data_IF_437967944749
#
_entry.id   IF_437967944749
#
_cell.length_a   1.000
_cell.length_b   1.000
_cell.length_c   1.000
_cell.angle_alpha   90.00
_cell.angle_beta   90.00
_cell.angle_gamma   90.00
#
_symmetry.space_group_name_H-M   'P 1'
#
loop_
_entity.id
_entity.type
_entity.pdbx_description
1 polymer ?
#
# COMPACT_ATOMS: atom_id res chain seq x y z
N UNK A 1 73.79 -27.76 52.42
CA UNK A 1 72.75 -28.23 51.37
C UNK A 1 71.35 -28.21 51.77
N UNK A 2 71.12 -26.85 51.50
CA UNK A 2 69.63 -26.54 51.67
C UNK A 2 69.07 -25.39 50.71
N UNK A 3 68.38 -25.74 49.70
CA UNK A 3 67.58 -25.00 48.86
C UNK A 3 66.19 -24.39 49.94
N UNK A 4 66.44 -23.39 49.54
CA UNK A 4 65.24 -21.97 49.09
C UNK A 4 64.82 -21.80 48.45
N UNK A 5 63.29 -22.20 48.96
CA UNK A 5 62.23 -22.16 47.59
C UNK A 5 61.41 -20.61 48.09
N UNK A 6 61.61 -19.57 47.05
CA UNK A 6 60.82 -17.96 47.37
C UNK A 6 60.06 -18.16 46.73
N UNK A 7 58.84 -18.02 47.38
CA UNK A 7 57.50 -18.05 46.83
C UNK A 7 57.10 -16.09 46.75
N UNK A 8 56.90 -16.44 44.78
CA UNK A 8 56.69 -15.08 44.50
C UNK A 8 54.82 -15.34 44.57
N UNK A 9 54.72 -14.45 45.06
CA UNK A 9 52.56 -14.20 44.94
C UNK A 9 52.79 -12.64 43.71
N UNK A 10 52.39 -13.14 42.96
CA UNK A 10 51.93 -12.25 41.92
C UNK A 10 50.33 -11.76 41.79
N UNK A 11 50.47 -10.78 42.22
CA UNK A 11 48.92 -10.07 42.31
C UNK A 11 48.39 -9.57 41.07
N UNK A 12 47.10 -10.20 40.84
CA UNK A 12 46.60 -9.94 39.43
C UNK A 12 45.44 -8.42 39.60
N UNK A 13 45.53 -7.72 38.49
CA UNK A 13 44.58 -6.84 38.82
C UNK A 13 43.40 -7.27 38.34
N UNK A 14 42.18 -7.03 39.12
CA UNK A 14 40.92 -7.48 38.64
C UNK A 14 40.68 -6.29 37.33
N UNK A 15 40.48 -6.46 36.27
CA UNK A 15 39.60 -5.48 34.88
C UNK A 15 38.22 -5.59 34.86
N UNK A 16 37.40 -4.75 35.76
CA UNK A 16 36.13 -4.79 35.62
C UNK A 16 35.92 -4.42 34.02
N UNK A 17 34.70 -5.46 33.77
CA UNK A 17 34.38 -5.57 32.07
C UNK A 17 32.88 -4.87 32.49
N UNK A 18 33.06 -3.54 32.20
CA UNK A 18 31.49 -2.83 31.66
C UNK A 18 30.86 -3.45 30.19
N UNK A 19 30.03 -3.78 30.85
CA UNK A 19 29.38 -4.43 29.86
C UNK A 19 28.10 -3.36 29.36
N UNK A 20 28.45 -2.67 28.43
CA UNK A 20 27.71 -1.82 27.41
C UNK A 20 26.63 -2.61 26.83
N UNK A 21 25.32 -2.87 27.45
CA UNK A 21 24.34 -3.39 26.76
C UNK A 21 24.02 -2.69 25.61
N UNK A 22 24.66 -3.10 24.02
CA UNK A 22 24.09 -2.57 22.79
C UNK A 22 22.68 -3.17 22.87
N UNK A 23 21.99 -2.35 23.22
CA UNK A 23 20.29 -2.47 22.26
C UNK A 23 20.72 -2.56 20.99
N UNK A 24 20.48 -3.31 20.93
CA UNK A 24 20.62 -4.10 18.84
C UNK A 24 19.19 -3.79 19.23
N UNK A 25 18.20 -2.04 18.41
CA UNK A 25 17.32 -1.63 17.73
C UNK A 25 17.50 -2.69 16.29
N UNK A 26 16.45 -3.57 16.48
CA UNK A 26 16.03 -4.24 15.46
C UNK A 26 15.69 -3.38 14.71
N UNK A 27 16.62 -2.91 13.59
CA UNK A 27 15.29 -2.01 12.08
C UNK A 27 14.87 -3.38 11.65
N UNK A 28 13.43 -3.18 11.73
CA UNK A 28 12.48 -4.29 11.27
C UNK A 28 12.82 -4.00 9.36
N UNK A 29 12.87 -5.53 8.82
CA UNK A 29 13.27 -5.02 7.40
C UNK A 29 11.64 -4.77 6.73
N UNK A 30 11.96 -4.48 5.51
CA UNK A 30 10.76 -4.24 4.89
C UNK A 30 10.18 -5.47 4.50
N UNK A 31 10.32 -6.99 4.70
CA UNK A 31 9.98 -8.32 4.46
C UNK A 31 9.08 -8.17 6.14
N UNK A 32 9.57 -7.69 7.13
CA UNK A 32 8.93 -7.67 8.53
C UNK A 32 7.83 -6.63 8.24
N UNK A 33 7.73 -5.78 7.54
CA UNK A 33 6.56 -4.73 7.47
C UNK A 33 5.41 -5.32 6.67
N UNK A 34 5.84 -6.47 6.10
CA UNK A 34 5.00 -7.47 4.86
C UNK A 34 3.82 -8.38 5.48
N UNK A 35 4.61 -8.68 6.71
CA UNK A 35 4.07 -9.76 8.01
C UNK A 35 3.08 -9.13 8.61
N UNK A 36 2.38 -7.87 8.74
CA UNK A 36 1.40 -7.73 9.47
C UNK A 36 0.15 -8.73 8.37
N UNK A 37 -0.38 -9.74 9.49
CA UNK A 37 -1.59 -10.23 8.69
C UNK A 37 -2.97 -9.42 8.66
N UNK A 38 -3.55 -9.16 8.33
CA UNK A 38 -4.70 -8.30 7.79
C UNK A 38 -5.88 -9.78 8.04
N UNK A 39 -5.57 -10.65 8.71
CA UNK A 39 -6.67 -11.82 8.71
C UNK A 39 -7.73 -11.86 9.24
N UNK A 40 -8.24 -10.53 10.31
CA UNK A 40 -9.50 -10.85 10.78
C UNK A 40 -9.92 -9.40 10.28
N UNK A 41 -10.49 -9.66 8.87
CA UNK A 41 -11.05 -8.80 7.92
C UNK A 41 -12.42 -8.06 8.86
N UNK A 42 -13.42 -8.30 9.98
CA UNK A 42 -14.51 -7.76 10.70
C UNK A 42 -14.05 -6.99 11.53
N UNK A 43 -12.90 -7.42 12.42
CA UNK A 43 -12.01 -6.43 13.65
C UNK A 43 -11.73 -5.31 12.78
N UNK A 44 -11.08 -5.27 11.72
CA UNK A 44 -10.33 -4.07 11.18
C UNK A 44 -11.22 -3.20 10.06
N UNK A 45 -13.04 -3.94 10.13
CA UNK A 45 -13.65 -3.16 9.65
C UNK A 45 -14.08 -1.60 10.33
N UNK A 46 -14.16 -1.92 11.62
CA UNK A 46 -14.39 -1.02 12.73
C UNK A 46 -13.00 -0.26 12.49
N UNK A 47 -12.35 -0.37 11.68
CA UNK A 47 -10.98 0.96 12.05
C UNK A 47 -11.28 1.54 10.06
N UNK A 48 -10.91 0.56 9.27
CA UNK A 48 -11.13 1.02 8.33
C UNK A 48 -11.87 1.49 7.73
N UNK A 49 -13.54 0.95 8.07
CA UNK A 49 -14.79 1.89 7.53
C UNK A 49 -15.22 2.75 8.54
N UNK A 50 -14.64 3.24 9.50
CA UNK A 50 -14.42 4.39 10.78
C UNK A 50 -15.15 5.82 9.67
N UNK A 51 -16.42 6.21 10.11
CA UNK A 51 -16.79 7.15 9.43
C UNK A 51 -15.87 8.91 9.46
N UNK A 52 -15.01 8.66 10.54
CA UNK A 52 -14.17 10.20 10.83
C UNK A 52 -13.09 9.83 9.70
N UNK A 53 -13.06 8.60 8.93
CA UNK A 53 -12.25 8.60 7.94
C UNK A 53 -12.38 9.66 6.58
N UNK A 54 -13.87 10.09 6.34
CA UNK A 54 -14.39 10.82 5.48
C UNK A 54 -14.00 12.11 5.82
N UNK A 55 -13.67 12.99 6.78
CA UNK A 55 -13.33 13.86 7.38
C UNK A 55 -11.49 14.22 6.72
N UNK A 56 -11.13 13.45 6.22
CA UNK A 56 -9.51 14.02 5.90
C UNK A 56 -9.12 12.83 4.47
N UNK A 57 -10.03 11.30 4.25
CA UNK A 57 -9.65 11.12 3.23
C UNK A 57 -10.73 11.31 2.11
N UNK A 58 -11.65 12.57 2.26
CA UNK A 58 -12.48 13.12 1.62
C UNK A 58 -13.12 11.79 0.09
N UNK A 59 -13.70 10.89 -0.06
CA UNK A 59 -13.80 10.09 -0.45
C UNK A 59 -14.93 10.17 -2.22
N UNK A 60 -15.98 11.37 -1.50
CA UNK A 60 -16.58 11.86 -2.45
C UNK A 60 -16.12 12.48 -3.80
N UNK A 61 -15.14 13.87 -3.17
CA UNK A 61 -14.39 14.22 -3.83
C UNK A 61 -13.02 13.53 -4.60
N UNK A 62 -12.55 12.86 -3.79
CA UNK A 62 -11.51 11.03 -4.68
C UNK A 62 -12.10 11.16 -5.82
N UNK A 63 -13.25 10.51 -5.99
CA UNK A 63 -14.36 9.69 -6.47
C UNK A 63 -14.81 10.55 -8.03
N UNK A 64 -14.93 12.04 -7.07
CA UNK A 64 -15.08 13.36 -8.59
C UNK A 64 -13.90 13.67 -9.24
N UNK A 65 -12.92 13.98 -8.54
CA UNK A 65 -11.61 13.39 -9.47
C UNK A 65 -11.48 12.28 -10.07
N UNK A 66 -11.65 11.17 -9.96
CA UNK A 66 -11.49 10.22 -11.31
C UNK A 66 -11.91 10.44 -12.23
N UNK A 67 -13.15 10.88 -12.38
CA UNK A 67 -13.84 11.34 -13.76
C UNK A 67 -13.91 10.05 -14.41
N UNK A 68 -14.57 9.32 -13.40
CA UNK A 68 -15.38 7.94 -13.85
C UNK A 68 -16.60 8.05 -14.64
N UNK A 69 -16.76 7.47 -16.22
CA UNK A 69 -17.63 7.37 -16.87
C UNK A 69 -18.28 6.21 -17.03
N UNK A 70 -19.58 6.08 -17.33
CA UNK A 70 -20.44 5.07 -16.86
C UNK A 70 -19.88 4.00 -18.32
N UNK A 71 -19.92 2.61 -17.91
CA UNK A 71 -19.66 1.66 -18.58
C UNK A 71 -17.90 1.14 -18.27
N UNK A 72 -17.01 2.28 -17.62
CA UNK A 72 -15.88 1.67 -17.39
C UNK A 72 -15.71 0.64 -16.27
N UNK A 73 -14.32 0.26 -16.42
CA UNK A 73 -13.90 -0.51 -14.90
C UNK A 73 -13.03 0.08 -14.82
N UNK A 74 -12.86 -0.25 -13.01
CA UNK A 74 -11.97 0.10 -12.04
C UNK A 74 -12.00 -1.33 -11.27
N UNK A 75 -9.96 -1.16 -11.06
CA UNK A 75 -9.66 -1.88 -9.78
C UNK A 75 -8.86 -1.67 -8.52
N UNK A 76 -9.92 -1.63 -7.47
CA UNK A 76 -9.10 -1.09 -6.15
C UNK A 76 -8.54 -2.34 -5.52
N UNK A 77 -6.99 -1.68 -5.77
CA UNK A 77 -6.17 -2.55 -5.42
C UNK A 77 -5.82 -1.95 -4.20
N UNK A 78 -5.57 -3.32 -3.17
CA UNK A 78 -5.34 -3.30 -1.72
C UNK A 78 -7.02 -2.77 -1.31
N UNK A 79 -7.63 -3.52 -1.54
CA UNK A 79 -9.17 -2.71 -0.87
C UNK A 79 -9.58 -3.18 0.43
N UNK A 80 -8.91 -4.21 1.03
CA UNK A 80 -8.70 -4.13 2.40
C UNK A 80 -10.54 -4.45 2.69
N UNK A 81 -11.06 -3.66 3.40
CA UNK A 81 -12.82 -3.93 3.76
C UNK A 81 -13.83 -3.61 2.98
N UNK A 82 -13.43 -2.91 1.86
CA UNK A 82 -13.91 -2.15 0.60
C UNK A 82 -14.51 -0.94 0.93
N UNK A 83 -13.26 0.03 1.95
CA UNK A 83 -14.02 1.77 2.10
C UNK A 83 -14.50 2.38 0.34
N UNK A 84 -13.41 2.17 -0.39
CA UNK A 84 -13.47 2.47 -1.37
C UNK A 84 -14.04 2.14 -2.21
N UNK A 85 -14.51 0.93 -2.52
CA UNK A 85 -14.72 -0.38 -3.47
C UNK A 85 -16.42 -0.16 -3.58
N UNK A 86 -17.02 0.15 -2.18
CA UNK A 86 -18.59 0.18 -2.03
C UNK A 86 -18.95 1.97 -2.34
N UNK A 87 -18.18 3.13 -2.27
CA UNK A 87 -18.32 3.90 -2.72
C UNK A 87 -18.14 4.32 -4.47
N UNK A 88 -17.55 3.37 -4.78
CA UNK A 88 -17.26 3.61 -6.59
C UNK A 88 -18.02 2.56 -7.02
N UNK A 89 -18.67 1.71 -6.57
CA UNK A 89 -19.75 0.97 -7.23
C UNK A 89 -21.09 1.63 -7.06
N UNK A 90 -21.30 2.59 -6.25
CA UNK A 90 -22.45 3.50 -5.91
C UNK A 90 -22.82 4.99 -6.34
N UNK A 91 -21.30 5.37 -6.93
CA UNK A 91 -21.08 6.31 -7.95
C UNK A 91 -22.18 6.71 -8.88
N UNK A 92 -22.11 7.78 -9.36
CA UNK A 92 -22.96 8.01 -10.78
C UNK A 92 -22.49 7.16 -11.74
N UNK A 93 -21.36 6.74 -11.94
CA UNK A 93 -20.86 6.34 -13.26
C UNK A 93 -21.00 4.52 -12.75
N UNK A 94 -21.13 4.08 -11.61
CA UNK A 94 -21.59 2.96 -11.17
C UNK A 94 -20.86 1.94 -11.79
N UNK A 95 -19.76 2.01 -11.86
CA UNK A 95 -18.36 1.08 -12.60
C UNK A 95 -18.44 -0.29 -12.28
N UNK A 96 -18.16 -1.51 -12.95
CA UNK A 96 -18.05 -2.19 -12.65
C UNK A 96 -16.36 -2.14 -11.72
N UNK A 97 -16.54 -2.56 -10.40
CA UNK A 97 -15.67 -2.55 -9.53
C UNK A 97 -14.89 -3.81 -9.05
N UNK A 98 -13.28 -4.35 -9.69
CA UNK A 98 -12.69 -5.51 -9.36
C UNK A 98 -12.09 -5.07 -7.93
N UNK A 99 -12.58 -5.97 -7.02
CA UNK A 99 -12.58 -5.67 -5.47
C UNK A 99 -11.02 -6.39 -4.85
N UNK A 100 -10.12 -5.71 -5.34
CA UNK A 100 -8.72 -7.00 -5.25
C UNK A 100 -7.73 -6.88 -3.97
N UNK A 101 -7.67 -8.03 -3.04
CA UNK A 101 -6.80 -8.15 -2.04
C UNK A 101 -5.82 -8.97 -1.68
N UNK A 102 -4.75 -9.14 -1.47
CA UNK A 102 -3.97 -10.26 -0.96
C UNK A 102 -4.26 -10.76 -0.06
N UNK A 103 -4.97 -10.59 0.55
CA UNK A 103 -5.25 -11.57 1.95
C UNK A 103 -6.63 -12.06 1.96
N UNK A 104 -6.82 -13.37 1.78
CA UNK A 104 -8.04 -13.91 1.76
C UNK A 104 -9.49 -13.90 3.01
N UNK A 105 -8.76 -13.18 4.14
CA UNK A 105 -10.00 -12.90 4.56
C UNK A 105 -10.89 -11.38 4.07
N UNK A 106 -10.25 -10.77 3.96
CA UNK A 106 -10.37 -9.42 2.99
C UNK A 106 -11.42 -9.55 1.75
N UNK A 107 -10.71 -10.69 1.17
CA UNK A 107 -11.21 -11.14 -0.18
C UNK A 107 -13.18 -11.72 -0.14
N UNK A 108 -13.09 -12.77 0.73
CA UNK A 108 -14.01 -13.15 1.46
C UNK A 108 -15.54 -12.10 1.87
N UNK A 109 -14.57 -11.44 2.52
CA UNK A 109 -15.53 -10.39 3.53
C UNK A 109 -15.87 -9.30 2.16
N UNK A 110 -15.12 -8.93 1.32
CA UNK A 110 -15.45 -8.19 0.12
C UNK A 110 -16.60 -8.76 -0.62
N UNK A 111 -16.17 -10.12 -0.75
CA UNK A 111 -17.34 -10.48 -1.37
C UNK A 111 -18.82 -10.60 -0.56
N UNK A 112 -19.19 -10.58 0.43
CA UNK A 112 -19.70 -10.67 1.45
C UNK A 112 -20.36 -9.90 1.55
N UNK A 113 -19.86 -9.02 1.80
CA UNK A 113 -20.28 -7.12 1.70
C UNK A 113 -21.35 -6.56 0.54
N UNK A 114 -20.68 -6.82 -0.74
CA UNK A 114 -20.99 -6.83 -1.81
C UNK A 114 -22.62 -7.55 -2.38
N UNK A 115 -22.53 -9.13 -1.51
CA UNK A 115 -23.93 -9.20 -1.76
C UNK A 115 -24.34 -8.99 -0.91
N UNK A 116 -24.61 -8.24 0.36
CA UNK A 116 -25.31 -7.52 1.59
C UNK A 116 -26.17 -6.40 0.83
N UNK A 117 -25.12 -5.35 0.89
CA UNK A 117 -25.32 -4.19 -0.11
C UNK A 117 -25.93 -4.62 -1.65
N UNK A 118 -26.23 -5.18 -1.63
CA UNK A 118 -26.54 -5.61 -3.42
C UNK A 118 -25.93 -4.98 -4.56
N UNK A 119 -24.65 -5.19 -4.36
CA UNK A 119 -23.50 -4.41 -5.40
C UNK A 119 -23.14 -5.64 -6.28
N UNK A 120 -24.19 -5.59 -7.67
CA UNK A 120 -23.84 -6.37 -8.70
C UNK A 120 -22.50 -6.45 -9.36
N UNK A 121 -22.42 -5.13 -9.42
CA UNK A 121 -21.08 -4.60 -10.22
C UNK A 121 -19.93 -4.09 -9.20
N UNK A 122 -19.74 -5.74 -8.25
CA UNK A 122 -18.30 -5.36 -7.50
C UNK A 122 -18.04 -7.09 -7.43
N UNK A 123 -16.98 -7.51 -7.91
CA UNK A 123 -16.22 -8.60 -8.01
C UNK A 123 -15.45 -8.91 -7.14
N UNK A 124 -14.89 -9.41 -5.92
CA UNK A 124 -13.91 -9.83 -5.20
C UNK A 124 -12.70 -10.60 -5.55
N UNK A 125 -11.59 -10.16 -5.64
CA UNK A 125 -10.50 -10.38 -6.71
C UNK A 125 -9.64 -11.59 -5.76
N UNK A 126 -8.70 -12.64 -6.01
CA UNK A 126 -7.19 -12.65 -5.02
C UNK A 126 -6.09 -12.09 -5.70
N UNK A 127 -5.14 -11.32 -5.10
CA UNK A 127 -4.26 -11.02 -5.62
C UNK A 127 -3.05 -11.74 -5.35
N UNK A 128 -2.20 -11.74 -5.99
CA UNK A 128 -0.67 -12.14 -5.84
C UNK A 128 0.08 -11.41 -5.51
N UNK A 129 1.55 -11.42 -4.78
CA UNK A 129 2.26 -10.28 -4.11
C UNK A 129 2.65 -9.73 -5.83
N UNK A 130 2.58 -10.33 -6.72
CA UNK A 130 3.51 -9.74 -7.62
C UNK A 130 2.24 -9.74 -9.34
N UNK A 131 1.26 -9.65 -8.71
CA UNK A 131 -0.16 -9.70 -9.63
C UNK A 131 -1.20 -9.14 -9.36
N UNK A 132 -2.16 -8.06 -9.46
CA UNK A 132 -3.59 -8.34 -9.01
C UNK A 132 -4.40 -9.30 -9.85
N UNK A 133 -4.03 -9.70 -10.49
CA UNK A 133 -4.70 -11.23 -10.89
C UNK A 133 -6.43 -10.22 -11.65
N UNK A 134 -6.12 -9.46 -12.12
CA UNK A 134 -7.04 -8.89 -13.24
C UNK A 134 -8.16 -9.94 -14.14
N UNK A 135 -9.09 -10.16 -14.13
CA UNK A 135 -9.66 -11.08 -15.41
C UNK A 135 -9.89 -10.61 -16.39
N UNK A 136 -9.95 -8.95 -16.47
CA UNK A 136 -10.02 -8.31 -17.46
C UNK A 136 -8.93 -7.29 -17.64
N UNK A 137 -8.50 -6.26 -18.95
CA UNK A 137 -7.84 -5.04 -18.65
C UNK A 137 -9.32 -3.97 -18.27
N UNK A 138 -8.84 -2.94 -17.39
CA UNK A 138 -9.51 -1.76 -16.88
C UNK A 138 -9.15 -0.33 -17.18
N UNK A 139 -10.19 0.11 -17.03
CA UNK A 139 -9.66 1.59 -17.44
C UNK A 139 -8.93 2.42 -16.36
N UNK A 140 -9.56 2.44 -15.04
CA UNK A 140 -8.56 2.99 -13.83
C UNK A 140 -8.44 1.53 -12.79
N UNK A 141 -7.17 2.01 -12.38
CA UNK A 141 -6.48 1.38 -11.16
C UNK A 141 -6.27 2.28 -10.09
N UNK A 142 -7.24 1.74 -8.88
CA UNK A 142 -6.91 2.72 -7.74
C UNK A 142 -6.42 2.11 -6.76
N UNK A 143 -5.28 2.89 -6.28
CA UNK A 143 -4.50 2.11 -4.80
C UNK A 143 -4.51 3.41 -3.96
N UNK A 144 -4.86 2.73 -2.79
CA UNK A 144 -5.12 3.89 -1.27
C UNK A 144 -4.82 3.10 0.31
N UNK A 145 -3.59 3.59 0.56
CA UNK A 145 -3.11 3.53 1.44
C UNK A 145 -2.21 1.65 1.41
N UNK A 146 -1.87 1.42 -0.14
CA UNK A 146 -1.41 0.13 -0.28
C UNK A 146 -0.10 0.44 -1.09
N UNK A 147 0.44 1.53 -1.90
CA UNK A 147 1.76 2.01 -2.57
C UNK A 147 2.64 1.76 -1.77
N UNK A 148 2.39 1.73 -0.22
CA UNK A 148 3.94 1.37 0.38
C UNK A 148 4.16 -0.02 0.74
N UNK A 149 2.70 -0.64 1.01
CA UNK A 149 3.00 -2.06 0.89
C UNK A 149 3.26 -2.70 -0.11
N UNK A 150 3.66 -2.28 -1.40
CA UNK A 150 3.89 -3.39 -2.80
C UNK A 150 5.35 -3.12 -2.70
N UNK A 151 5.76 -4.28 -2.61
CA UNK A 151 7.49 -4.60 -2.67
C UNK A 151 7.77 -5.11 -4.51
N UNK A 152 8.91 -4.43 -4.82
CA UNK A 152 9.52 -4.36 -5.68
C UNK A 152 8.44 -3.53 -7.47
N UNK A 153 8.16 -2.53 -6.36
CA UNK A 153 7.58 -1.49 -7.42
C UNK A 153 7.49 -1.65 -8.99
N UNK A 154 8.52 -0.93 -9.12
CA UNK A 154 9.26 -1.11 -10.73
C UNK A 154 8.52 -2.30 -11.60
N UNK A 155 8.53 -3.59 -10.97
CA UNK A 155 8.49 -4.73 -11.60
C UNK A 155 7.07 -5.17 -11.56
N UNK A 156 6.27 -4.85 -10.22
CA UNK A 156 4.47 -4.84 -10.05
C UNK A 156 4.16 -3.71 -11.22
N UNK A 157 4.11 -2.71 -11.20
CA UNK A 157 3.93 -1.45 -12.31
C UNK A 157 3.73 -1.57 -13.33
N UNK A 158 5.36 -2.16 -14.20
CA UNK A 158 5.25 -2.77 -15.09
C UNK A 158 4.86 -3.77 -15.88
N UNK A 159 4.33 -4.80 -14.78
CA UNK A 159 3.51 -6.20 -15.44
C UNK A 159 1.80 -5.20 -15.15
N UNK A 160 1.41 -4.59 -14.43
CA UNK A 160 0.06 -4.02 -14.15
C UNK A 160 -0.25 -2.92 -15.52
N UNK A 161 0.51 -2.23 -16.39
CA UNK A 161 0.67 -1.80 -17.56
C UNK A 161 -0.09 -2.85 -18.62
N UNK A 162 -0.23 -4.03 -18.27
CA UNK A 162 -0.59 -5.17 -19.41
C UNK A 162 -2.45 -5.25 -19.19
N UNK A 163 -2.71 -5.15 -17.94
CA UNK A 163 -3.86 -4.98 -17.33
C UNK A 163 -4.83 -3.48 -17.10
N UNK A 164 -3.80 -2.48 -17.81
CA UNK A 164 -4.56 -1.49 -18.54
C UNK A 164 -5.16 -1.38 -19.72
N UNK A 165 -6.61 -1.08 -19.50
CA UNK A 165 -6.54 -0.58 -21.20
C UNK A 165 -6.27 0.51 -22.18
N UNK A 166 -6.33 0.73 -23.41
CA UNK A 166 -5.89 1.83 -23.89
C UNK A 166 -6.00 3.32 -23.13
N UNK A 167 -5.24 4.10 -23.03
CA UNK A 167 -5.86 5.39 -21.93
C UNK A 167 -6.28 4.66 -20.79
N UNK A 168 -5.93 3.72 -20.32
CA UNK A 168 -6.08 3.30 -18.79
C UNK A 168 -5.14 3.78 -17.78
N UNK A 169 -5.48 4.49 -16.67
CA UNK A 169 -4.85 5.55 -15.70
C UNK A 169 -4.70 4.25 -14.50
N UNK A 170 -3.67 4.91 -13.66
CA UNK A 170 -2.96 4.64 -11.96
C UNK A 170 -3.74 5.77 -11.01
N UNK A 171 -4.29 5.75 -10.12
CA UNK A 171 -4.81 6.35 -9.27
C UNK A 171 -4.03 6.35 -7.87
N UNK A 172 -3.13 6.67 -7.50
CA UNK A 172 -2.44 6.40 -6.08
C UNK A 172 -2.62 7.41 -5.33
N UNK A 173 -3.34 7.38 -3.86
CA UNK A 173 -3.26 8.03 -3.02
C UNK A 173 -2.79 7.51 -1.66
N UNK A 174 -1.84 7.32 -1.24
CA UNK A 174 -0.88 7.83 -0.30
C UNK A 174 -0.45 8.60 1.29
N UNK A 175 -0.22 8.73 1.87
CA UNK A 175 0.55 9.46 3.41
C UNK A 175 1.35 10.05 2.92
N UNK A 176 1.38 11.43 3.45
CA UNK A 176 2.58 12.21 3.21
C UNK A 176 3.51 12.12 4.23
N UNK A 177 4.19 12.48 3.95
CA UNK A 177 5.64 12.40 5.04
C UNK A 177 5.12 12.92 6.30
N UNK A 178 4.93 14.25 6.60
CA UNK A 178 4.20 14.69 7.72
C UNK A 178 2.93 14.54 8.26
N UNK A 179 2.13 13.57 7.62
CA UNK A 179 0.69 12.82 7.97
C UNK A 179 1.13 12.72 9.47
N UNK A 180 0.07 13.25 10.54
CA UNK A 180 -0.25 12.77 11.90
C UNK A 180 -0.39 11.51 12.11
N UNK A 181 -1.03 10.49 10.86
CA UNK A 181 -1.39 9.18 10.76
C UNK A 181 -0.59 8.16 9.90
N UNK A 182 -0.87 6.71 9.88
CA UNK A 182 -0.27 6.22 8.70
C UNK A 182 0.36 5.31 9.22
N UNK A 183 1.10 4.88 8.00
CA UNK A 183 2.94 3.82 8.15
C UNK A 183 4.06 4.66 9.07
N UNK A 184 4.61 3.63 9.54
CA UNK A 184 6.22 4.37 10.11
C UNK A 184 6.51 5.87 9.14
N UNK A 185 7.56 6.37 9.33
CA UNK A 185 7.54 7.91 8.43
C UNK A 185 8.65 6.96 7.47
N UNK A 186 9.27 5.93 7.83
CA UNK A 186 10.31 5.44 6.96
C UNK A 186 9.49 4.87 5.56
N UNK A 187 8.41 4.71 5.19
CA UNK A 187 6.91 3.92 4.59
C UNK A 187 6.96 5.26 3.77
N UNK A 188 6.66 6.63 4.35
CA UNK A 188 5.81 7.37 3.81
C UNK A 188 6.86 7.82 2.28
N UNK A 189 6.38 8.34 1.22
CA UNK A 189 6.93 8.66 0.04
C UNK A 189 6.58 9.89 0.06
N UNK A 190 7.65 10.91 -0.60
CA UNK A 190 7.19 12.02 -1.31
C UNK A 190 6.52 11.81 -2.32
N UNK A 191 6.13 13.30 -3.55
CA UNK A 191 5.16 12.98 -4.58
C UNK A 191 6.59 12.25 -6.01
N UNK A 192 7.90 13.04 -5.44
CA UNK A 192 8.99 12.99 -6.09
C UNK A 192 9.46 11.71 -6.75
N UNK A 193 9.06 10.87 -5.17
CA UNK A 193 9.58 8.97 -5.16
C UNK A 193 8.64 8.71 -5.66
N UNK A 194 7.29 8.87 -5.61
CA UNK A 194 6.12 8.32 -6.49
C UNK A 194 6.65 8.10 -7.48
N UNK A 195 6.79 9.51 -8.26
CA UNK A 195 6.80 9.58 -9.84
C UNK A 195 8.08 9.13 -10.52
N UNK A 196 9.18 9.04 -9.56
CA UNK A 196 10.49 8.66 -10.04
C UNK A 196 10.08 6.73 -10.48
N UNK A 197 9.47 6.16 -8.92
CA UNK A 197 9.34 4.74 -9.48
C UNK A 197 8.13 4.34 -10.32
N UNK A 198 7.61 5.51 -10.66
CA UNK A 198 6.06 5.03 -11.60
C UNK A 198 6.85 5.30 -12.82
N UNK A 199 7.48 6.20 -13.00
CA UNK A 199 8.20 6.66 -14.58
C UNK A 199 9.17 5.72 -14.78
N UNK A 200 10.05 4.91 -13.74
CA UNK A 200 10.90 3.71 -14.27
C UNK A 200 9.61 2.37 -14.75
N UNK A 201 8.49 2.72 -14.12
CA UNK A 201 7.98 0.83 -15.13
C UNK A 201 7.17 1.87 -16.00
N UNK A 202 7.21 2.68 -16.39
CA UNK A 202 7.02 3.34 -17.47
C UNK A 202 5.77 4.03 -17.49
N UNK A 203 5.55 4.92 -16.54
CA UNK A 203 4.10 5.72 -16.23
C UNK A 203 4.36 7.01 -16.28
N UNK A 204 4.23 7.92 -17.13
CA UNK A 204 3.69 9.55 -16.99
C UNK A 204 2.67 9.87 -15.64
N UNK A 205 3.05 10.77 -14.72
CA UNK A 205 2.28 11.94 -14.12
C UNK A 205 1.37 13.04 -14.98
N UNK A 206 -0.21 12.41 -15.09
CA UNK A 206 -0.72 13.21 -15.51
C UNK A 206 -1.47 14.33 -14.94
N UNK A 207 -1.81 13.99 -13.27
CA UNK A 207 -2.23 14.62 -12.87
C UNK A 207 -2.11 14.62 -11.24
N UNK A 208 -1.48 15.87 -10.67
CA UNK A 208 -1.56 15.60 -9.16
C UNK A 208 -2.54 16.75 -8.20
N UNK A 209 -3.25 16.25 -7.23
CA UNK A 209 -4.51 16.90 -6.77
C UNK A 209 -4.10 16.98 -5.39
N UNK A 210 -4.00 18.50 -5.06
CA UNK A 210 -3.51 18.49 -3.50
C UNK A 210 -4.73 19.28 -2.54
N UNK A 211 -5.64 17.95 -2.84
CA UNK A 211 -6.87 18.26 -2.21
C UNK A 211 -6.95 17.39 -0.55
N UNK A 212 -5.98 16.68 -0.45
CA UNK A 212 -6.21 15.44 0.68
C UNK A 212 -5.45 15.90 1.76
N UNK A 213 -5.74 16.61 2.92
CA UNK A 213 -4.90 17.03 4.06
C UNK A 213 -3.75 15.84 4.50
N UNK A 214 -3.86 14.93 4.19
CA UNK A 214 -3.17 13.85 5.04
C UNK A 214 -2.41 12.48 4.16
N UNK A 215 -2.71 13.02 2.54
CA UNK A 215 -2.32 12.03 1.71
C UNK A 215 -2.06 12.91 0.45
N UNK A 216 -0.58 12.17 -0.64
CA UNK A 216 -0.72 12.32 -1.93
C UNK A 216 -1.88 11.61 -2.52
N UNK A 217 -2.03 12.55 -3.64
CA UNK A 217 -3.49 12.15 -4.86
C UNK A 217 -2.37 11.75 -6.11
N UNK A 218 -2.42 11.39 -6.76
CA UNK A 218 -1.42 11.22 -8.09
C UNK A 218 -2.08 10.20 -8.91
N UNK A 219 -2.32 10.91 -10.73
CA UNK A 219 -2.79 9.92 -11.08
C UNK A 219 -1.85 10.02 -12.70
N UNK A 220 -1.42 8.63 -13.04
CA UNK A 220 -0.46 8.24 -14.02
C UNK A 220 -1.29 7.63 -15.53
N UNK A 221 -0.55 7.45 -16.50
CA UNK A 221 -0.97 7.01 -17.44
C UNK A 221 0.25 6.26 -17.87
N UNK A 222 0.26 5.25 -18.51
CA UNK A 222 1.60 4.77 -19.72
C UNK A 222 1.82 5.67 -20.32
N UNK A 223 3.30 5.76 -20.33
CA UNK A 223 4.30 6.67 -21.10
C UNK A 223 4.09 6.83 -22.59
N UNK A 224 3.53 7.52 -23.08
CA UNK A 224 4.03 7.05 -24.62
C UNK A 224 5.11 6.45 -25.05
N UNK A 225 4.98 5.46 -26.09
CA UNK A 225 6.52 5.86 -26.60
C UNK A 225 6.74 5.75 -27.75
N UNK A 226 7.61 6.75 -27.79
CA UNK A 226 7.58 7.86 -29.04
C UNK A 226 7.92 6.06 -30.31
N UNK A 227 7.17 6.88 -31.56
CA UNK A 227 7.00 6.23 -32.36
C UNK A 227 8.22 5.84 -32.93
N UNK A 228 8.73 4.58 -33.18
CA UNK A 228 10.28 4.63 -33.89
C UNK A 228 10.32 5.09 -35.56
#
# INVERSE_FOLDING_TARGET
>A
MSSNRVLLLAAMPLLGAALFGQSSGQEMSHADHMEHRFDNAKELAKRFDDPARDAWQLPDQVIDLLRLKRGQTVADIGAGTGYFTVRLAKSEAAPKVYAVDIEPSMVSYLGERAAQEHLSNVVAVQAAADTPNLPEAVDLVLIVDTFHHIGGREVYFRRLAKSLKPGGRVAIIDFKPDSPEGPPKEFRFTPEQIVSEMSKAGYTLTAQHDVLPRQHFLIFAIADRPSR
#
